data_IF_021349801475
#
_entry.id   IF_021349801475
#
_cell.length_a   1.000
_cell.length_b   1.000
_cell.length_c   1.000
_cell.angle_alpha   90.00
_cell.angle_beta   90.00
_cell.angle_gamma   90.00
#
_symmetry.space_group_name_H-M   'P 1'
#
loop_
_entity.id
_entity.type
_entity.pdbx_description
1 polymer ?
#
# COMPACT_ATOMS: atom_id res chain seq x y z
N UNK A 1 46.05 -21.81 -18.46
CA UNK A 1 45.06 -21.16 -17.98
C UNK A 1 44.78 -20.16 -17.23
N UNK A 2 44.32 -19.22 -17.95
CA UNK A 2 44.39 -17.79 -17.83
C UNK A 2 43.69 -17.91 -15.95
N UNK A 3 44.70 -17.21 -15.20
CA UNK A 3 43.59 -17.04 -13.80
C UNK A 3 42.32 -16.41 -14.15
N UNK A 4 41.45 -17.05 -14.20
CA UNK A 4 40.09 -16.63 -14.17
C UNK A 4 39.76 -15.92 -12.73
N UNK A 5 39.06 -14.63 -12.81
CA UNK A 5 39.03 -14.01 -11.53
C UNK A 5 37.48 -14.66 -10.67
N UNK A 6 37.44 -14.79 -9.59
CA UNK A 6 36.24 -15.61 -9.33
C UNK A 6 34.65 -14.81 -9.59
N UNK A 7 34.66 -13.80 -9.80
CA UNK A 7 33.69 -12.88 -10.31
C UNK A 7 33.31 -13.17 -11.77
N UNK A 8 34.55 -13.53 -12.88
CA UNK A 8 34.00 -13.66 -14.40
C UNK A 8 33.57 -15.64 -14.25
N UNK A 9 34.22 -16.34 -13.35
CA UNK A 9 33.84 -17.46 -13.14
C UNK A 9 32.24 -17.37 -12.90
N UNK A 10 32.13 -16.71 -11.62
CA UNK A 10 30.36 -16.22 -11.41
C UNK A 10 29.53 -15.95 -12.17
N UNK A 11 30.23 -15.01 -13.27
CA UNK A 11 29.22 -14.84 -14.91
C UNK A 11 29.11 -15.93 -15.35
N UNK A 12 29.87 -16.32 -15.95
CA UNK A 12 30.14 -17.42 -16.76
C UNK A 12 29.27 -18.87 -16.38
N UNK A 13 29.29 -18.99 -15.10
CA UNK A 13 28.55 -19.84 -14.74
C UNK A 13 27.14 -19.62 -14.37
N UNK A 14 26.30 -18.22 -14.55
CA UNK A 14 24.89 -17.99 -14.18
C UNK A 14 24.59 -17.86 -15.62
N UNK A 15 25.41 -17.70 -16.46
CA UNK A 15 25.05 -17.68 -18.32
C UNK A 15 24.11 -19.11 -18.64
N UNK A 16 24.68 -20.35 -18.56
CA UNK A 16 24.16 -21.53 -18.96
C UNK A 16 22.30 -21.54 -18.06
N UNK A 17 22.15 -21.01 -16.78
CA UNK A 17 21.12 -21.64 -16.10
C UNK A 17 20.53 -20.04 -16.83
N UNK A 18 20.53 -19.25 -16.97
CA UNK A 18 20.09 -18.14 -17.38
C UNK A 18 19.04 -18.16 -18.77
N UNK A 19 20.30 -18.37 -19.40
CA UNK A 19 19.61 -19.20 -21.03
C UNK A 19 18.77 -20.11 -21.18
N UNK A 20 18.71 -20.78 -19.98
CA UNK A 20 17.71 -22.05 -19.58
C UNK A 20 16.86 -20.88 -19.10
N UNK A 21 16.63 -20.25 -18.15
CA UNK A 21 15.50 -20.10 -17.35
C UNK A 21 14.79 -19.05 -18.75
N UNK A 22 15.22 -18.28 -19.47
CA UNK A 22 14.87 -17.81 -20.70
C UNK A 22 13.80 -18.36 -21.45
N UNK A 23 14.52 -19.61 -21.89
CA UNK A 23 13.91 -20.85 -22.29
C UNK A 23 12.62 -21.42 -22.06
N UNK A 24 12.51 -21.45 -20.64
CA UNK A 24 11.56 -22.14 -19.91
C UNK A 24 10.64 -20.84 -20.29
N UNK A 25 10.52 -19.56 -19.90
CA UNK A 25 10.24 -18.59 -20.00
C UNK A 25 9.07 -18.38 -21.51
N UNK A 26 10.29 -18.28 -22.30
CA UNK A 26 9.77 -18.65 -23.86
C UNK A 26 8.79 -19.89 -24.24
N UNK A 27 9.25 -20.90 -23.93
CA UNK A 27 8.18 -22.28 -24.14
C UNK A 27 6.79 -21.64 -23.75
N UNK A 28 6.69 -21.05 -22.21
CA UNK A 28 5.60 -21.08 -21.47
C UNK A 28 4.70 -19.88 -22.35
N UNK A 29 5.11 -18.97 -22.87
CA UNK A 29 5.02 -17.75 -23.49
C UNK A 29 4.14 -17.98 -24.92
N UNK A 30 5.66 -19.19 -25.61
CA UNK A 30 4.77 -19.69 -26.96
C UNK A 30 3.94 -20.48 -26.93
N UNK A 31 3.70 -21.66 -25.49
CA UNK A 31 2.27 -22.14 -25.71
C UNK A 31 0.88 -21.96 -25.55
N UNK A 32 0.78 -20.66 -24.60
CA UNK A 32 0.12 -19.66 -24.13
C UNK A 32 -0.79 -19.17 -25.58
N UNK A 33 0.48 -18.41 -25.97
CA UNK A 33 -0.45 -18.06 -27.58
C UNK A 33 -1.10 -18.84 -28.45
N UNK A 34 -0.67 -19.99 -28.28
CA UNK A 34 -1.24 -21.11 -29.15
C UNK A 34 -2.48 -21.65 -28.43
N UNK A 35 -2.40 -21.87 -26.87
CA UNK A 35 -4.20 -22.52 -26.17
C UNK A 35 -5.00 -21.75 -26.19
N UNK A 36 -4.37 -20.26 -25.83
CA UNK A 36 -5.35 -19.37 -25.28
C UNK A 36 -5.87 -18.29 -26.26
N UNK A 37 -4.74 -17.98 -26.85
CA UNK A 37 -5.05 -16.76 -28.01
C UNK A 37 -5.77 -17.14 -28.97
N UNK A 38 -5.09 -18.46 -29.63
CA UNK A 38 -5.40 -19.53 -31.18
C UNK A 38 -4.74 -19.23 -31.93
N UNK A 39 -3.52 -18.29 -31.63
CA UNK A 39 -2.49 -18.16 -32.54
C UNK A 39 -1.82 -19.42 -33.57
N UNK A 40 -1.93 -19.94 -34.50
CA UNK A 40 -1.77 -21.49 -34.91
C UNK A 40 -0.44 -21.19 -35.86
N UNK A 41 -0.11 -20.23 -36.29
CA UNK A 41 1.12 -19.74 -36.68
C UNK A 41 2.20 -19.93 -35.91
N UNK A 42 3.46 -20.79 -36.54
CA UNK A 42 4.29 -20.73 -35.55
C UNK A 42 5.52 -19.73 -34.99
N UNK A 43 5.86 -19.03 -36.76
CA UNK A 43 6.87 -18.17 -36.52
C UNK A 43 6.19 -16.61 -36.26
N UNK A 44 4.62 -16.67 -35.80
CA UNK A 44 4.11 -15.76 -35.58
C UNK A 44 4.66 -16.01 -33.86
N UNK A 45 4.04 -16.97 -33.47
CA UNK A 45 3.86 -17.44 -31.88
C UNK A 45 5.69 -16.97 -31.61
N UNK A 46 6.80 -17.70 -32.38
CA UNK A 46 8.06 -17.27 -32.01
C UNK A 46 8.00 -15.77 -31.79
N UNK A 47 8.01 -14.85 -32.79
CA UNK A 47 8.30 -13.57 -33.02
C UNK A 47 7.97 -12.91 -31.81
N UNK A 48 6.83 -12.79 -31.61
CA UNK A 48 5.61 -12.07 -30.23
C UNK A 48 6.29 -12.47 -28.69
N UNK A 49 6.42 -13.97 -28.68
CA UNK A 49 7.60 -14.50 -27.65
C UNK A 49 8.57 -13.88 -27.84
N UNK A 50 9.50 -14.03 -28.89
CA UNK A 50 10.89 -13.33 -28.59
C UNK A 50 11.03 -11.43 -28.58
N UNK A 51 9.99 -10.99 -29.02
CA UNK A 51 9.56 -9.92 -28.62
C UNK A 51 9.59 -9.34 -27.08
N UNK A 52 8.87 -10.35 -26.57
CA UNK A 52 8.31 -9.96 -25.43
C UNK A 52 9.60 -10.49 -23.84
N UNK A 53 10.26 -11.33 -24.03
CA UNK A 53 11.58 -11.71 -23.59
C UNK A 53 12.47 -10.38 -23.86
N UNK A 54 12.71 -10.11 -25.26
CA UNK A 54 13.61 -8.90 -25.15
C UNK A 54 13.17 -7.93 -24.72
N UNK A 55 12.45 -7.29 -24.66
CA UNK A 55 11.73 -6.22 -24.10
C UNK A 55 11.95 -6.07 -22.88
N UNK A 56 11.87 -7.58 -22.01
CA UNK A 56 12.12 -7.69 -20.55
C UNK A 56 13.40 -7.40 -20.56
N UNK A 57 14.50 -7.87 -20.99
CA UNK A 57 15.84 -8.50 -21.22
C UNK A 57 16.58 -6.64 -21.55
N UNK A 58 15.50 -5.93 -22.81
CA UNK A 58 15.95 -4.59 -22.86
C UNK A 58 16.09 -3.27 -21.71
N UNK A 59 14.81 -3.81 -21.28
CA UNK A 59 14.31 -2.82 -19.89
C UNK A 59 15.36 -2.82 -19.06
N UNK A 60 15.79 -3.85 -18.56
CA UNK A 60 16.74 -4.56 -17.41
C UNK A 60 18.34 -3.61 -18.09
N UNK A 61 18.52 -4.12 -19.43
CA UNK A 61 20.22 -4.01 -19.40
C UNK A 61 19.68 -2.13 -19.22
N UNK A 62 18.44 -1.53 -19.99
CA UNK A 62 18.66 -0.04 -20.09
C UNK A 62 18.08 0.46 -18.67
N UNK A 63 17.84 -0.17 -17.46
CA UNK A 63 17.87 -0.05 -16.31
C UNK A 63 19.04 0.41 -15.84
N UNK A 64 20.37 -0.47 -15.78
CA UNK A 64 21.43 -0.74 -15.45
C UNK A 64 22.06 0.56 -16.29
N UNK A 65 22.28 0.62 -17.28
CA UNK A 65 22.86 1.42 -18.16
C UNK A 65 22.63 3.11 -17.73
N UNK A 66 21.26 3.25 -17.48
CA UNK A 66 21.11 4.32 -16.94
C UNK A 66 20.98 5.18 -15.48
N UNK A 67 20.50 3.44 -14.55
CA UNK A 67 20.83 3.63 -13.28
C UNK A 67 19.42 4.30 -12.43
N UNK A 68 18.47 4.52 -13.85
CA UNK A 68 16.84 4.62 -13.47
C UNK A 68 16.26 3.15 -12.85
N UNK A 69 15.27 3.63 -12.39
CA UNK A 69 14.35 2.70 -11.23
C UNK A 69 13.07 2.66 -12.17
N UNK A 70 12.71 3.35 -12.75
CA UNK A 70 11.22 3.39 -13.74
C UNK A 70 11.37 2.01 -14.45
N UNK A 71 12.69 2.09 -15.51
CA UNK A 71 12.35 0.87 -16.15
C UNK A 71 12.89 -0.73 -15.66
N UNK A 72 13.66 -0.62 -14.41
CA UNK A 72 13.82 -1.81 -13.83
C UNK A 72 12.22 -2.21 -13.18
N UNK A 73 11.60 -1.12 -12.54
CA UNK A 73 10.12 -1.72 -12.37
C UNK A 73 9.19 -2.29 -13.54
N UNK A 74 9.34 -1.34 -14.71
CA UNK A 74 8.65 -2.03 -15.86
C UNK A 74 8.96 -3.05 -16.28
N UNK A 75 9.91 -3.55 -16.03
CA UNK A 75 10.75 -4.97 -15.96
C UNK A 75 10.44 -6.26 -14.99
N UNK A 76 10.33 -5.54 -14.10
CA UNK A 76 9.33 -6.47 -12.78
C UNK A 76 7.79 -6.66 -13.03
N UNK A 77 7.15 -5.47 -13.66
CA UNK A 77 5.67 -5.58 -13.98
C UNK A 77 5.62 -6.72 -15.32
N UNK A 78 6.48 -6.57 -15.98
CA UNK A 78 6.46 -7.28 -17.19
C UNK A 78 6.10 -8.80 -17.06
N UNK A 79 7.45 -9.01 -15.92
CA UNK A 79 7.97 -10.33 -15.28
C UNK A 79 6.51 -10.75 -14.59
N UNK A 80 6.03 -9.78 -13.92
CA UNK A 80 4.40 -10.42 -12.80
C UNK A 80 3.41 -10.51 -14.03
N UNK A 81 3.35 -10.27 -15.19
CA UNK A 81 2.29 -10.10 -16.39
C UNK A 81 2.18 -11.30 -16.62
N UNK A 82 3.69 -12.21 -17.28
CA UNK A 82 4.41 -13.62 -17.65
C UNK A 82 3.54 -14.23 -16.55
N UNK A 83 3.44 -14.02 -15.32
CA UNK A 83 2.46 -15.17 -14.71
C UNK A 83 1.38 -15.83 -14.57
N UNK A 84 0.61 -15.12 -16.03
CA UNK A 84 -1.47 -15.22 -16.31
C UNK A 84 -0.70 -16.42 -17.57
N UNK A 85 0.29 -16.69 -18.41
CA UNK A 85 0.60 -17.32 -19.32
C UNK A 85 0.67 -18.88 -18.91
N UNK A 86 1.22 -18.24 -17.25
CA UNK A 86 2.45 -19.77 -16.46
C UNK A 86 0.92 -20.36 -16.22
N UNK A 87 -0.01 -19.77 -15.12
CA UNK A 87 -1.20 -20.58 -15.00
C UNK A 87 -2.07 -21.14 -15.92
N UNK A 88 -2.54 -20.66 -16.99
CA UNK A 88 -3.13 -21.12 -17.98
C UNK A 88 -2.31 -22.21 -18.99
N UNK A 89 -0.93 -22.60 -19.00
CA UNK A 89 -0.60 -23.32 -19.51
C UNK A 89 0.22 -24.68 -18.61
N UNK A 90 0.38 -24.02 -17.49
CA UNK A 90 0.84 -25.04 -16.25
C UNK A 90 -0.17 -25.71 -15.19
N UNK A 91 -1.99 -24.83 -15.18
CA UNK A 91 -2.62 -25.14 -14.32
C UNK A 91 -2.20 -24.56 -12.77
N UNK A 92 -3.07 -25.26 -11.65
CA UNK A 92 -2.56 -24.92 -10.30
C UNK A 92 -1.18 -25.44 -9.97
N UNK A 93 -0.82 -26.18 -9.79
CA UNK A 93 0.75 -26.40 -9.28
C UNK A 93 1.84 -25.81 -10.19
N UNK A 94 1.60 -26.50 -11.40
CA UNK A 94 2.10 -26.62 -12.88
C UNK A 94 1.85 -24.48 -13.09
N UNK A 95 1.74 -23.94 -13.06
CA UNK A 95 1.49 -22.81 -13.07
C UNK A 95 2.56 -22.04 -12.03
N UNK A 96 2.76 -22.54 -10.77
CA UNK A 96 3.84 -22.05 -10.00
C UNK A 96 5.13 -22.75 -10.35
N UNK A 97 5.01 -23.45 -10.45
CA UNK A 97 6.48 -24.19 -10.80
C UNK A 97 7.03 -22.99 -12.09
N UNK A 98 6.64 -22.88 -13.08
CA UNK A 98 6.71 -22.31 -14.53
C UNK A 98 7.13 -20.96 -14.14
N UNK A 99 6.52 -19.90 -13.33
CA UNK A 99 6.17 -18.95 -12.73
C UNK A 99 8.00 -18.51 -12.05
N UNK A 100 8.16 -19.76 -11.26
CA UNK A 100 9.15 -19.52 -10.34
C UNK A 100 10.52 -19.74 -10.95
N UNK A 101 10.54 -20.69 -12.10
CA UNK A 101 11.60 -21.34 -12.59
C UNK A 101 12.10 -20.41 -14.43
N UNK A 102 10.62 -19.90 -14.74
CA UNK A 102 11.00 -19.48 -15.96
C UNK A 102 11.58 -17.44 -15.57
N UNK A 103 10.13 -16.64 -15.54
CA UNK A 103 10.25 -15.64 -15.21
C UNK A 103 10.91 -14.32 -14.02
N UNK A 104 10.65 -15.58 -12.94
CA UNK A 104 10.95 -15.00 -11.49
C UNK A 104 13.03 -15.35 -11.71
N UNK A 105 13.34 -16.68 -11.64
CA UNK A 105 15.15 -17.48 -11.92
C UNK A 105 15.14 -16.74 -13.07
N UNK A 106 14.93 -16.17 -14.20
CA UNK A 106 15.17 -15.38 -15.16
C UNK A 106 15.83 -13.94 -15.00
N UNK A 107 14.81 -13.45 -13.83
CA UNK A 107 15.25 -11.90 -13.13
C UNK A 107 15.80 -12.46 -12.09
N UNK A 108 16.20 -13.01 -11.35
CA UNK A 108 17.35 -13.25 -10.36
C UNK A 108 18.34 -13.01 -11.21
N UNK A 109 18.58 -14.19 -11.55
CA UNK A 109 19.84 -14.12 -12.86
C UNK A 109 20.35 -12.98 -13.59
N UNK A 110 19.67 -12.72 -13.86
CA UNK A 110 19.35 -11.35 -14.79
C UNK A 110 20.09 -9.94 -13.91
N UNK A 111 19.48 -9.54 -12.34
CA UNK A 111 19.52 -9.21 -11.75
C UNK A 111 21.05 -9.08 -10.64
N UNK A 112 21.53 -10.33 -10.53
CA UNK A 112 22.74 -10.82 -10.03
C UNK A 112 23.97 -10.51 -11.34
N UNK A 113 23.90 -10.78 -12.87
CA UNK A 113 24.56 -10.96 -13.82
C UNK A 113 25.00 -9.24 -13.85
N UNK A 114 24.19 -8.46 -13.81
CA UNK A 114 24.28 -7.27 -13.91
C UNK A 114 24.22 -6.52 -12.63
N UNK A 115 24.59 -6.93 -11.50
CA UNK A 115 25.26 -6.56 -10.11
C UNK A 115 24.36 -5.23 -10.18
N UNK A 116 22.60 -5.07 -10.16
CA UNK A 116 22.05 -4.34 -9.49
C UNK A 116 22.05 -3.78 -8.28
N UNK A 117 22.62 -4.73 -6.96
CA UNK A 117 21.95 -4.95 -5.87
C UNK A 117 23.23 -3.75 -5.56
N UNK A 118 24.77 -3.89 -6.08
CA UNK A 118 25.61 -3.11 -5.19
C UNK A 118 25.63 -1.80 -6.26
N UNK A 119 24.78 -1.32 -7.16
CA UNK A 119 24.88 -0.07 -8.07
C UNK A 119 23.85 0.76 -7.19
N UNK A 120 22.74 -0.27 -7.12
CA UNK A 120 21.05 0.53 -6.85
C UNK A 120 21.45 0.96 -5.54
N UNK A 121 22.38 0.51 -4.31
CA UNK A 121 22.40 0.91 -3.01
C UNK A 121 23.02 2.21 -2.57
N UNK A 122 23.26 3.04 -3.39
CA UNK A 122 23.44 4.33 -3.18
C UNK A 122 22.32 5.33 -3.59
N UNK A 123 21.50 4.74 -3.81
CA UNK A 123 19.81 5.78 -3.93
C UNK A 123 18.91 5.24 -3.06
N UNK A 124 18.84 5.86 -1.43
CA UNK A 124 17.96 5.59 -0.55
C UNK A 124 16.72 6.02 -1.05
N UNK A 125 15.42 4.26 -1.88
CA UNK A 125 14.27 4.94 -2.09
C UNK A 125 12.79 5.25 -1.28
N UNK A 126 12.85 6.57 -0.68
CA UNK A 126 11.91 7.33 -0.12
C UNK A 126 10.79 7.23 -1.41
N UNK A 127 10.23 6.15 -1.92
CA UNK A 127 8.65 5.83 -2.77
C UNK A 127 7.88 4.90 -1.82
N UNK A 128 6.51 5.80 -2.27
CA UNK A 128 5.40 4.87 -1.70
C UNK A 128 5.18 3.35 -1.67
N UNK A 129 5.60 2.93 -3.12
CA UNK A 129 5.71 1.49 -3.33
C UNK A 129 6.86 1.01 -2.22
N UNK A 130 8.16 1.86 -2.10
CA UNK A 130 9.07 0.69 -1.58
C UNK A 130 8.52 1.10 0.46
N UNK A 131 7.83 1.60 0.60
CA UNK A 131 7.29 1.99 1.90
C UNK A 131 5.82 0.33 1.85
N UNK A 132 4.91 0.49 0.69
CA UNK A 132 4.37 -0.16 1.04
C UNK A 132 4.92 -1.68 0.63
N UNK A 133 6.26 -2.01 -0.15
CA UNK A 133 6.56 -3.52 0.00
C UNK A 133 7.59 -3.60 1.06
N UNK A 134 8.15 -2.75 2.11
CA UNK A 134 8.51 -2.82 2.91
C UNK A 134 7.47 -3.29 3.99
N UNK A 135 6.10 -2.57 4.40
CA UNK A 135 5.31 -3.18 4.97
C UNK A 135 4.51 -4.70 4.97
N UNK A 136 4.58 -4.84 3.13
CA UNK A 136 4.33 -6.15 2.68
C UNK A 136 5.22 -6.87 3.38
N UNK A 137 6.53 -6.93 3.13
CA UNK A 137 7.44 -7.25 3.96
C UNK A 137 7.53 -7.62 5.39
N UNK A 138 7.00 -6.79 6.03
CA UNK A 138 7.23 -6.63 7.77
C UNK A 138 5.94 -7.43 7.68
N UNK A 139 4.58 -7.63 7.19
CA UNK A 139 3.50 -8.24 7.29
C UNK A 139 4.17 -10.01 6.87
N UNK A 140 5.07 -10.48 5.67
CA UNK A 140 5.13 -11.18 5.04
C UNK A 140 6.47 -11.93 6.41
N UNK A 141 6.92 -11.13 7.15
CA UNK A 141 7.68 -11.88 8.30
C UNK A 141 6.99 -11.70 9.06
N UNK A 142 6.17 -11.29 9.72
CA UNK A 142 5.12 -11.27 10.61
C UNK A 142 4.08 -12.60 10.29
N UNK A 143 4.09 -12.88 9.20
CA UNK A 143 3.06 -14.40 8.48
C UNK A 143 4.15 -15.86 8.66
N UNK A 144 5.52 -15.52 8.08
CA UNK A 144 6.27 -16.57 7.88
C UNK A 144 7.31 -17.06 9.20
N UNK A 145 6.80 -15.95 10.35
CA UNK A 145 6.89 -16.79 11.70
C UNK A 145 8.64 -16.82 11.79
N UNK A 146 9.73 -15.74 11.14
CA UNK A 146 10.95 -15.67 11.18
C UNK A 146 11.20 -14.62 12.22
N UNK A 147 10.64 -13.60 12.74
CA UNK A 147 10.76 -13.04 13.87
C UNK A 147 9.71 -13.38 15.13
N UNK A 148 10.75 -14.20 16.35
CA UNK A 148 10.33 -14.60 17.34
C UNK A 148 9.73 -15.73 17.20
N UNK A 149 10.21 -16.60 18.23
CA UNK A 149 10.35 -17.86 18.38
C UNK A 149 8.82 -17.27 19.22
N UNK A 150 7.66 -18.85 19.36
CA UNK A 150 6.67 -18.92 20.40
C UNK A 150 5.20 -18.37 20.36
N UNK A 151 5.30 -17.53 18.68
CA UNK A 151 3.63 -17.27 19.02
C UNK A 151 3.19 -18.57 17.75
N UNK A 152 2.60 -19.58 18.20
CA UNK A 152 2.22 -20.39 17.66
C UNK A 152 0.85 -20.41 16.45
N UNK A 153 1.02 -20.67 15.55
CA UNK A 153 0.25 -20.72 14.88
C UNK A 153 -1.49 -21.40 15.04
N UNK A 154 -1.74 -21.90 15.84
CA UNK A 154 -2.57 -22.16 17.36
C UNK A 154 -3.32 -20.65 17.34
N UNK A 155 -2.23 -19.90 18.11
CA UNK A 155 -3.02 -18.60 18.31
C UNK A 155 -3.31 -17.69 17.34
N UNK A 156 -3.08 -17.28 16.06
CA UNK A 156 -3.35 -16.91 15.27
C UNK A 156 -4.26 -17.33 14.55
N UNK A 157 -4.49 -18.86 15.07
CA UNK A 157 -6.23 -19.52 14.25
C UNK A 157 -7.20 -19.21 15.11
N UNK A 158 -6.71 -18.98 16.42
CA UNK A 158 -7.81 -18.48 17.88
C UNK A 158 -8.04 -16.91 17.57
N UNK A 159 -7.10 -16.24 17.16
CA UNK A 159 -7.59 -14.80 17.25
C UNK A 159 -8.35 -14.68 16.10
N UNK A 160 -8.38 -15.43 14.85
CA UNK A 160 -9.35 -14.94 13.79
C UNK A 160 -10.85 -16.00 14.07
N UNK A 161 -10.53 -16.55 14.97
CA UNK A 161 -11.74 -17.15 15.41
C UNK A 161 -12.62 -16.28 16.39
N UNK A 162 -11.87 -15.49 17.15
CA UNK A 162 -12.36 -14.72 18.08
C UNK A 162 -12.81 -13.56 17.31
N UNK A 163 -12.33 -13.27 16.36
CA UNK A 163 -12.85 -11.76 15.20
C UNK A 163 -13.90 -12.40 14.38
N UNK A 164 -14.22 -13.09 13.54
CA UNK A 164 -15.35 -14.54 13.22
C UNK A 164 -16.43 -14.77 14.42
N UNK A 165 -16.38 -14.96 15.52
CA UNK A 165 -17.17 -14.94 16.76
C UNK A 165 -18.25 -13.32 17.14
N UNK A 166 -17.26 -12.19 17.38
CA UNK A 166 -17.60 -10.54 16.55
C UNK A 166 -18.55 -10.54 16.03
N UNK A 167 -17.85 -10.83 14.89
CA UNK A 167 -18.78 -10.31 13.42
C UNK A 167 -20.14 -11.45 13.16
N UNK A 168 -20.10 -12.53 13.75
CA UNK A 168 -21.33 -13.27 13.68
C UNK A 168 -22.39 -12.68 14.61
N UNK A 169 -21.98 -12.43 16.19
CA UNK A 169 -22.50 -11.91 16.79
C UNK A 169 -23.69 -10.84 16.30
N UNK A 170 -22.75 -9.93 15.21
CA UNK A 170 -23.20 -8.84 15.10
C UNK A 170 -24.72 -9.02 13.92
N UNK A 171 -24.43 -10.05 13.36
CA UNK A 171 -25.14 -10.77 12.26
C UNK A 171 -26.48 -11.69 12.95
N UNK A 172 -26.33 -12.02 14.38
CA UNK A 172 -26.83 -12.46 14.92
C UNK A 172 -28.04 -11.58 15.40
N UNK A 173 -27.75 -10.71 15.81
CA UNK A 173 -27.96 -9.76 16.64
C UNK A 173 -29.05 -9.01 15.31
N UNK A 174 -28.85 -8.78 14.06
CA UNK A 174 -29.36 -8.02 13.30
C UNK A 174 -30.27 -9.26 12.23
N UNK A 175 -30.61 -10.40 12.94
CA UNK A 175 -31.40 -11.42 12.36
C UNK A 175 -32.42 -11.74 12.70
N UNK A 176 -33.66 -11.40 12.09
CA UNK A 176 -34.97 -12.00 12.66
C UNK A 176 -35.02 -13.20 13.38
N UNK A 177 -35.45 -13.20 14.68
CA UNK A 177 -35.46 -14.23 15.64
C UNK A 177 -36.18 -15.39 15.33
N UNK A 178 -36.25 -16.26 15.38
CA UNK A 178 -37.24 -17.50 15.12
C UNK A 178 -36.81 -18.23 13.86
N UNK A 179 -36.05 -17.39 13.05
CA UNK A 179 -35.68 -17.46 11.70
C UNK A 179 -34.64 -18.70 11.38
N UNK A 180 -34.90 -19.56 10.18
CA UNK A 180 -34.01 -20.42 9.88
C UNK A 180 -32.53 -19.82 9.83
N UNK A 181 -32.82 -18.34 9.39
CA UNK A 181 -30.88 -17.89 9.19
C UNK A 181 -30.70 -17.25 10.83
N UNK A 182 -31.43 -16.69 11.41
CA UNK A 182 -30.92 -16.67 12.92
C UNK A 182 -30.40 -18.36 13.14
N UNK A 183 -30.95 -19.16 13.34
CA UNK A 183 -30.29 -20.42 13.79
C UNK A 183 -29.29 -21.04 13.43
N UNK A 184 -29.19 -21.10 11.99
CA UNK A 184 -27.92 -21.30 11.44
C UNK A 184 -26.35 -20.40 11.64
N UNK A 185 -27.25 -19.21 12.00
CA UNK A 185 -25.74 -18.08 12.55
C UNK A 185 -25.50 -17.98 13.70
N UNK A 186 -26.29 -18.42 14.60
CA UNK A 186 -26.37 -18.86 16.27
C UNK A 186 -25.29 -20.23 16.40
N UNK A 187 -25.94 -21.09 15.19
CA UNK A 187 -24.58 -22.35 15.45
C UNK A 187 -23.35 -21.77 14.85
N UNK A 188 -23.60 -21.02 14.15
CA UNK A 188 -22.03 -20.46 13.32
C UNK A 188 -20.87 -20.07 14.84
N UNK A 189 -21.32 -19.18 15.26
CA UNK A 189 -21.27 -18.27 16.36
C UNK A 189 -20.89 -18.93 17.08
N UNK A 190 -21.81 -20.62 17.97
CA UNK A 190 -20.83 -21.17 18.80
C UNK A 190 -20.03 -21.87 18.26
N UNK A 191 -19.62 -22.35 17.04
CA UNK A 191 -18.50 -22.94 16.65
C UNK A 191 -17.28 -22.07 16.28
N UNK A 192 -17.88 -20.46 16.18
CA UNK A 192 -16.86 -19.59 15.96
C UNK A 192 -15.91 -19.46 17.40
N UNK A 193 -16.82 -19.28 19.08
CA UNK A 193 -16.72 -19.17 20.21
C UNK A 193 -15.64 -20.45 20.41
N UNK A 194 -16.09 -21.41 20.19
CA UNK A 194 -15.46 -23.23 20.53
C UNK A 194 -13.90 -23.13 19.73
N UNK A 195 -13.83 -22.65 18.58
CA UNK A 195 -12.65 -22.39 18.30
C UNK A 195 -11.54 -21.62 18.42
N UNK A 196 -11.99 -20.48 19.19
CA UNK A 196 -11.45 -19.55 19.78
C UNK A 196 -10.36 -20.17 21.08
N UNK A 197 -11.79 -20.80 21.74
CA UNK A 197 -11.51 -21.74 22.69
C UNK A 197 -10.73 -23.01 22.79
N UNK A 198 -10.39 -23.32 21.53
CA UNK A 198 -9.51 -25.30 21.35
C UNK A 198 -8.34 -25.06 22.03
N UNK A 199 -7.92 -25.91 22.17
CA UNK A 199 -6.81 -25.89 22.97
C UNK A 199 -6.12 -24.98 24.42
N UNK A 200 -6.89 -24.15 24.69
CA UNK A 200 -6.70 -23.71 25.76
C UNK A 200 -7.06 -24.57 27.24
N UNK A 201 -5.88 -24.08 28.15
CA UNK A 201 -6.60 -24.41 29.56
C UNK A 201 -8.17 -23.82 29.70
N UNK A 202 -8.43 -24.40 31.04
CA UNK A 202 -9.85 -23.95 31.65
C UNK A 202 -9.75 -22.20 31.62
N UNK A 203 -9.45 -21.61 31.98
CA UNK A 203 -8.93 -20.28 32.91
C UNK A 203 -8.46 -19.54 31.42
N UNK A 204 -7.70 -19.55 31.15
CA UNK A 204 -7.22 -19.21 29.19
C UNK A 204 -8.59 -19.00 28.61
N UNK A 205 -9.21 -20.13 28.47
CA UNK A 205 -10.60 -20.62 27.84
C UNK A 205 -11.86 -19.34 28.00
N UNK A 206 -11.50 -19.45 29.70
CA UNK A 206 -12.85 -18.37 29.68
C UNK A 206 -12.12 -16.87 29.58
N UNK A 207 -11.02 -16.49 29.65
CA UNK A 207 -10.60 -15.59 29.36
C UNK A 207 -10.95 -15.36 27.71
N UNK A 208 -10.53 -15.68 27.21
CA UNK A 208 -10.77 -15.58 25.70
C UNK A 208 -12.60 -15.60 25.42
N UNK A 209 -13.21 -16.46 25.87
CA UNK A 209 -14.58 -16.27 25.84
C UNK A 209 -15.19 -14.76 26.27
N UNK A 210 -14.53 -14.05 27.71
CA UNK A 210 -14.87 -12.69 28.28
C UNK A 210 -14.21 -11.66 26.95
N UNK A 211 -12.90 -11.76 26.80
CA UNK A 211 -12.44 -10.88 25.50
C UNK A 211 -13.39 -10.97 24.50
N UNK A 212 -14.32 -11.90 24.23
CA UNK A 212 -14.81 -12.59 22.97
C UNK A 212 -16.29 -11.35 23.44
N UNK A 213 -16.73 -11.35 24.49
CA UNK A 213 -18.34 -11.05 24.88
C UNK A 213 -17.51 -9.10 25.44
N UNK A 214 -16.03 -8.86 25.63
CA UNK A 214 -15.98 -7.43 26.13
C UNK A 214 -16.02 -7.24 24.46
N UNK A 215 -15.79 -7.35 23.65
CA UNK A 215 -15.50 -6.86 22.13
C UNK A 215 -16.94 -6.76 21.57
N UNK A 216 -17.97 -7.55 21.65
CA UNK A 216 -19.60 -7.59 20.97
C UNK A 216 -20.17 -6.55 22.62
N UNK A 217 -20.21 -6.95 23.82
CA UNK A 217 -20.59 -5.51 24.22
C UNK A 217 -20.14 -4.17 23.73
N UNK A 218 -18.84 -3.90 23.84
CA UNK A 218 -18.27 -2.59 23.15
C UNK A 218 -18.96 -2.25 22.13
N UNK A 219 -18.79 -3.36 20.84
CA UNK A 219 -19.81 -2.73 19.91
C UNK A 219 -21.00 -2.67 19.78
N UNK A 220 -21.90 -3.02 20.52
CA UNK A 220 -23.38 -2.65 20.54
C UNK A 220 -23.50 -1.63 21.78
N UNK A 221 -22.41 -1.02 22.43
CA UNK A 221 -22.62 0.22 23.54
C UNK A 221 -22.19 1.15 22.62
N UNK A 222 -21.14 1.22 21.73
CA UNK A 222 -21.13 2.22 20.14
C UNK A 222 -22.23 2.16 19.95
N UNK A 223 -22.99 0.96 19.31
CA UNK A 223 -24.04 1.64 18.16
C UNK A 223 -25.13 2.40 19.34
N UNK A 224 -25.26 1.69 20.56
CA UNK A 224 -25.95 2.53 21.00
C UNK A 224 -26.06 3.77 21.28
N UNK A 225 -24.68 4.33 21.76
CA UNK A 225 -24.11 5.49 22.09
C UNK A 225 -24.57 6.47 20.47
N UNK A 226 -24.42 6.04 19.57
CA UNK A 226 -24.46 6.55 18.08
C UNK A 226 -26.22 6.68 17.82
N UNK A 227 -27.15 6.08 18.49
CA UNK A 227 -28.83 6.32 18.74
C UNK A 227 -29.49 6.84 19.68
N UNK A 228 -28.21 7.25 20.81
CA UNK A 228 -28.98 8.33 21.84
C UNK A 228 -29.00 10.16 21.01
N UNK A 229 -30.40 10.41 20.89
CA UNK A 229 -30.51 11.45 20.28
C UNK A 229 -30.42 12.44 21.26
N UNK A 230 -30.17 12.98 22.57
CA UNK A 230 -30.00 13.50 23.53
C UNK A 230 -28.49 14.31 22.97
N UNK A 231 -28.41 15.37 23.18
CA UNK A 231 -27.61 16.19 23.19
C UNK A 231 -26.99 16.45 24.56
N UNK A 232 -26.38 15.68 25.14
CA UNK A 232 -25.54 16.09 26.51
C UNK A 232 -25.05 17.61 26.32
N UNK A 233 -25.86 18.31 26.91
CA UNK A 233 -25.34 20.27 27.06
C UNK A 233 -24.26 20.21 28.37
N UNK A 234 -23.04 19.83 27.54
CA UNK A 234 -21.65 19.50 28.86
C UNK A 234 -21.76 21.14 29.28
N UNK A 235 -22.96 22.07 29.59
CA UNK A 235 -22.85 23.37 29.94
C UNK A 235 -23.35 23.43 31.40
N UNK A 236 -22.70 22.69 32.15
CA UNK A 236 -23.17 23.33 33.55
C UNK A 236 -22.30 22.64 34.66
N UNK A 237 -20.86 23.01 34.41
CA UNK A 237 -20.53 23.31 36.08
C UNK A 237 -19.31 24.08 35.62
N UNK A 238 -19.48 25.52 35.19
CA UNK A 238 -18.11 26.91 35.40
C UNK A 238 -19.13 27.35 36.44
N UNK A 239 -19.68 26.87 37.61
CA UNK A 239 -19.84 28.27 38.97
C UNK A 239 -18.69 28.38 39.35
N UNK A 240 -18.76 29.50 38.94
CA UNK A 240 -17.92 30.88 39.74
C UNK A 240 -17.00 30.25 41.04
N UNK A 241 -16.07 30.18 40.81
CA UNK A 241 -15.15 30.55 42.36
C UNK A 241 -15.98 31.79 42.99
N UNK A 242 -15.58 31.55 44.68
CA UNK A 242 -15.86 32.24 45.27
C UNK A 242 -14.23 32.41 46.11
N UNK A 243 -13.77 33.30 45.77
CA UNK A 243 -12.42 33.57 47.33
C UNK A 243 -13.02 33.49 48.53
N UNK A 244 -12.45 32.67 49.31
CA UNK A 244 -12.87 32.75 50.85
C UNK A 244 -11.29 33.09 51.25
N UNK A 245 -11.36 34.35 51.71
CA UNK A 245 -10.36 34.83 52.77
C UNK A 245 -9.98 34.05 54.36
N UNK A 246 -8.59 33.57 54.63
CA UNK A 246 -8.34 33.12 55.40
C UNK A 246 -8.97 33.28 56.93
N UNK A 247 -9.30 31.86 57.87
CA UNK A 247 -8.13 32.33 58.70
C UNK A 247 -7.94 31.17 59.40
N UNK A 248 -6.84 30.47 60.47
CA UNK A 248 -6.62 29.31 61.42
C UNK A 248 -5.73 28.13 60.62
N UNK A 249 -4.35 27.95 60.42
CA UNK A 249 -3.69 27.76 61.96
C UNK A 249 -3.67 26.54 62.43
N UNK A 250 -2.15 25.40 62.45
CA UNK A 250 -1.99 24.68 63.04
C UNK A 250 -1.86 23.52 62.89
N UNK A 251 -1.64 22.71 62.50
CA UNK A 251 -0.65 21.95 63.15
C UNK A 251 0.35 20.97 62.09
N UNK A 252 1.57 20.55 62.44
CA UNK A 252 2.88 19.91 62.02
C UNK A 252 2.78 18.77 61.91
N UNK A 253 3.32 17.85 60.60
CA UNK A 253 4.46 17.43 61.30
C UNK A 253 5.28 16.69 59.47
N UNK A 254 6.07 16.90 59.38
CA UNK A 254 6.90 16.26 58.31
C UNK A 254 7.65 14.77 58.78
N UNK A 255 8.22 13.98 58.19
CA UNK A 255 9.50 13.74 58.24
C UNK A 255 10.14 13.57 56.67
N UNK A 256 11.15 14.19 57.19
CA UNK A 256 12.63 14.17 56.40
C UNK A 256 13.26 13.76 55.34
N UNK A 257 13.79 13.83 54.60
CA UNK A 257 14.38 13.27 53.21
C UNK A 257 16.18 12.67 53.97
N UNK A 258 16.17 11.08 53.37
CA UNK A 258 17.49 11.12 53.36
C UNK A 258 18.31 11.29 52.56
N UNK A 259 19.24 11.48 52.52
CA UNK A 259 20.64 11.72 51.66
C UNK A 259 20.98 10.48 51.52
N UNK A 260 20.96 9.96 50.74
CA UNK A 260 22.44 8.32 50.22
C UNK A 260 22.97 8.94 48.85
N UNK A 261 24.18 10.01 48.38
CA UNK A 261 24.88 9.81 47.55
C UNK A 261 26.28 8.73 47.56
N UNK A 262 25.91 7.58 46.78
CA UNK A 262 27.40 7.35 45.69
C UNK A 262 27.16 7.13 44.22
N UNK A 263 27.71 8.01 43.42
CA UNK A 263 28.11 7.67 42.13
C UNK A 263 29.14 6.64 41.85
N UNK A 264 29.05 5.69 40.47
CA UNK A 264 29.91 6.05 39.37
C UNK A 264 29.16 5.41 38.19
N UNK A 265 28.51 6.42 37.08
CA UNK A 265 29.45 6.44 35.78
C UNK A 265 28.92 5.22 34.97
N UNK A 266 28.00 5.29 33.92
CA UNK A 266 28.23 4.93 32.49
C UNK A 266 26.78 4.88 31.71
N UNK A 267 26.57 5.98 30.85
CA UNK A 267 26.30 6.01 29.73
C UNK A 267 25.38 5.13 29.04
N UNK A 268 24.35 5.65 27.58
CA UNK A 268 23.96 7.13 26.96
C UNK A 268 22.86 7.28 26.50
N UNK A 269 21.99 7.73 25.90
CA UNK A 269 20.44 8.17 25.63
C UNK A 269 19.50 7.73 25.40
N UNK A 270 18.08 7.89 25.04
CA UNK A 270 17.97 8.91 24.83
C UNK A 270 16.55 8.67 23.29
N UNK A 271 15.23 8.09 23.97
CA UNK A 271 14.39 7.83 23.19
C UNK A 271 13.76 8.62 23.72
N UNK A 272 13.23 9.58 22.17
CA UNK A 272 11.98 10.52 22.26
C UNK A 272 11.55 10.12 21.07
N UNK A 273 9.94 9.82 21.48
CA UNK A 273 9.27 9.46 20.78
C UNK A 273 8.11 10.73 20.85
N UNK A 274 7.97 11.72 19.93
CA UNK A 274 7.64 12.58 19.74
C UNK A 274 6.18 12.38 18.97
N UNK A 275 4.77 12.01 19.18
CA UNK A 275 3.59 11.69 18.59
C UNK A 275 2.84 12.64 18.52
N UNK A 276 2.33 13.33 17.44
CA UNK A 276 1.09 14.07 17.48
C UNK A 276 1.60 14.44 15.92
N UNK A 277 0.14 14.35 15.61
CA UNK A 277 -0.55 14.93 14.34
C UNK A 277 -1.65 13.82 13.71
N UNK A 278 -2.74 14.29 14.10
CA UNK A 278 -3.94 13.95 13.89
C UNK A 278 -4.07 14.36 12.26
N UNK A 279 -5.05 13.51 11.00
CA UNK A 279 -5.55 14.17 9.82
C UNK A 279 -7.05 13.41 9.70
N UNK A 280 -8.00 13.93 9.91
CA UNK A 280 -9.28 13.17 9.91
C UNK A 280 -9.79 13.59 8.06
N UNK A 281 -10.71 12.39 7.76
CA UNK A 281 -11.05 12.43 6.44
C UNK A 281 -12.62 12.91 6.08
N UNK A 282 -12.33 13.83 5.51
CA UNK A 282 -13.48 14.39 5.06
C UNK A 282 -14.76 13.47 4.42
N UNK A 283 -15.86 13.63 5.16
CA UNK A 283 -17.04 13.04 4.64
C UNK A 283 -17.52 13.32 3.27
N UNK A 284 -17.73 12.44 2.68
CA UNK A 284 -18.54 13.21 1.32
C UNK A 284 -20.30 12.31 1.67
N UNK A 285 -21.34 13.38 0.83
CA UNK A 285 -22.99 13.59 0.92
C UNK A 285 -22.89 12.51 -0.33
N UNK A 286 -24.37 12.35 0.41
CA UNK A 286 -25.37 11.16 -0.45
C UNK A 286 -26.89 10.90 0.41
N UNK A 287 -27.39 11.97 0.22
CA UNK A 287 -28.87 11.65 0.44
C UNK A 287 -29.63 9.99 -0.15
N UNK A 288 -30.50 10.00 0.48
CA UNK A 288 -31.97 9.05 -0.15
C UNK A 288 -32.21 9.29 0.75
N UNK A 289 -33.78 9.67 0.83
CA UNK A 289 -35.22 9.91 1.65
C UNK A 289 -35.80 8.69 0.69
N UNK A 290 -36.48 7.91 1.13
CA UNK A 290 -37.95 7.63 0.90
C UNK A 290 -39.16 6.00 2.05
N UNK A 291 -39.82 6.99 3.13
CA UNK A 291 -40.20 5.80 4.11
C UNK A 291 -41.77 5.93 3.18
N UNK A 292 -42.67 4.89 2.73
CA UNK A 292 -43.04 4.53 4.32
C UNK A 292 -43.29 2.74 4.24
N UNK A 293 -44.74 2.58 5.13
CA UNK A 293 -44.96 2.46 6.79
C UNK A 293 -45.97 0.96 7.35
N UNK A 294 -45.79 0.71 8.21
CA UNK A 294 -46.74 -0.04 9.00
C UNK A 294 -47.51 -0.77 8.28
N UNK A 295 -47.66 -2.41 9.19
CA UNK A 295 -48.58 -3.08 9.82
C UNK A 295 -47.56 -4.42 10.30
N UNK A 296 -48.06 -4.30 11.00
CA UNK A 296 -48.41 -6.03 12.23
C UNK A 296 -49.55 -6.42 12.02
N UNK A 297 -50.01 -7.79 12.01
CA UNK A 297 -50.51 -8.47 13.29
C UNK A 297 -50.22 -9.64 13.45
N UNK A 298 -50.96 -10.30 14.22
CA UNK A 298 -50.33 -11.92 14.87
C UNK A 298 -51.00 -12.78 14.60
N UNK A 299 -50.71 -14.02 14.57
CA UNK A 299 -50.82 -15.62 14.82
C UNK A 299 -51.89 -16.07 13.65
N UNK A 300 -51.98 -17.54 13.83
CA UNK A 300 -51.63 -18.86 14.28
C UNK A 300 -51.16 -19.99 13.51
N UNK A 301 -49.96 -20.80 14.47
CA UNK A 301 -49.70 -21.74 13.46
C UNK A 301 -50.70 -22.93 13.04
N UNK A 302 -50.64 -23.59 11.29
CA UNK A 302 -51.14 -24.78 11.30
C UNK A 302 -50.07 -25.86 10.34
N UNK A 303 -49.42 -26.91 10.73
CA UNK A 303 -48.67 -27.75 10.18
C UNK A 303 -48.97 -28.22 8.88
N UNK A 304 -48.32 -27.75 7.71
CA UNK A 304 -48.20 -28.24 6.28
C UNK A 304 -46.98 -29.28 5.87
N UNK A 305 -47.50 -29.94 5.55
CA UNK A 305 -47.02 -31.56 4.99
C UNK A 305 -45.98 -30.73 4.01
N UNK A 306 -44.67 -31.55 3.61
CA UNK A 306 -43.04 -31.29 2.64
C UNK A 306 -43.43 -32.26 1.80
N UNK A 307 -44.17 -33.00 0.94
CA UNK A 307 -44.03 -34.20 0.41
C UNK A 307 -43.87 -33.70 -1.03
N UNK A 308 -44.89 -32.80 -1.05
CA UNK A 308 -45.72 -32.83 -2.25
C UNK A 308 -45.15 -31.49 -3.72
N UNK A 309 -43.87 -31.24 -3.20
CA UNK A 309 -43.16 -29.59 -4.06
C UNK A 309 -42.03 -30.08 -4.51
N UNK A 310 -41.64 -31.20 -5.06
CA UNK A 310 -40.46 -31.67 -5.42
C UNK A 310 -40.08 -31.57 -6.99
N UNK A 311 -41.66 -31.91 -7.41
CA UNK A 311 -41.57 -32.47 -8.88
C UNK A 311 -41.84 -31.57 -9.94
N UNK A 312 -42.17 -30.06 -9.75
CA UNK A 312 -42.72 -28.90 -10.71
C UNK A 312 -40.82 -28.01 -10.90
N UNK A 313 -39.73 -27.95 -10.04
CA UNK A 313 -38.75 -27.19 -10.47
C UNK A 313 -37.94 -27.47 -10.78
N UNK A 314 -38.06 -29.27 -12.10
CA UNK A 314 -36.99 -29.66 -12.95
C UNK A 314 -37.31 -29.54 -14.58
N UNK A 315 -39.14 -28.61 -14.82
CA UNK A 315 -39.24 -28.87 -16.05
C UNK A 315 -38.80 -27.00 -16.57
N UNK A 316 -38.34 -26.11 -16.23
CA UNK A 316 -38.28 -25.21 -16.28
C UNK A 316 -36.41 -24.39 -16.59
N UNK A 317 -36.00 -24.90 -17.12
CA UNK A 317 -34.93 -24.52 -17.13
C UNK A 317 -33.67 -24.89 -18.60
N UNK A 318 -35.01 -25.21 -19.68
CA UNK A 318 -34.54 -26.33 -20.74
C UNK A 318 -35.16 -24.98 -21.86
N UNK A 319 -34.33 -23.69 -21.89
CA UNK A 319 -35.03 -23.15 -23.25
C UNK A 319 -34.98 -21.65 -23.34
N UNK A 320 -33.49 -21.05 -23.31
CA UNK A 320 -33.12 -19.83 -24.45
C UNK A 320 -32.08 -19.63 -24.60
N UNK A 321 -31.79 -20.14 -26.03
CA UNK A 321 -30.94 -19.66 -26.68
C UNK A 321 -30.87 -19.16 -28.11
N UNK A 322 -30.52 -18.20 -28.83
CA UNK A 322 -30.25 -17.68 -30.01
C UNK A 322 -31.18 -16.41 -30.14
N UNK A 323 -30.74 -15.36 -30.65
CA UNK A 323 -30.90 -14.78 -31.87
C UNK A 323 -31.11 -13.36 -31.86
N UNK A 324 -30.40 -12.40 -32.47
CA UNK A 324 -30.12 -11.79 -33.41
C UNK A 324 -29.56 -10.48 -33.70
N UNK A 325 -28.53 -10.61 -34.91
CA UNK A 325 -27.66 -9.62 -35.87
C UNK A 325 -28.79 -8.32 -36.03
N UNK A 326 -28.61 -7.34 -36.50
CA UNK A 326 -27.10 -6.38 -36.97
C UNK A 326 -27.53 -4.89 -37.29
N UNK A 327 -26.99 -3.99 -37.59
CA UNK A 327 -26.50 -2.57 -37.19
C UNK A 327 -27.26 -1.00 -37.85
N UNK A 328 -26.64 -0.24 -37.22
CA UNK A 328 -27.38 1.25 -38.55
C UNK A 328 -25.96 1.79 -38.38
N UNK A 329 -25.64 2.76 -39.19
CA UNK A 329 -25.09 3.72 -39.60
C UNK A 329 -25.24 5.02 -39.41
N UNK A 330 -24.23 5.60 -39.13
CA UNK A 330 -24.15 7.28 -38.96
C UNK A 330 -24.82 8.61 -39.51
N UNK A 331 -25.08 9.90 -39.46
CA UNK A 331 -24.02 10.20 -39.89
C UNK A 331 -23.40 11.64 -38.76
N UNK A 332 -22.39 12.37 -39.12
CA UNK A 332 -21.81 13.89 -38.42
C UNK A 332 -22.54 14.86 -38.18
N UNK A 333 -22.58 15.47 -37.06
CA UNK A 333 -22.30 17.02 -36.98
C UNK A 333 -21.63 17.27 -35.57
N UNK A 334 -20.83 18.31 -36.31
CA UNK A 334 -19.92 19.48 -35.56
C UNK A 334 -19.95 20.84 -36.11
N UNK A 335 -19.70 21.92 -36.02
CA UNK A 335 -19.00 22.62 -35.14
C UNK A 335 -19.42 23.59 -34.10
N UNK A 336 -18.54 24.06 -33.39
CA UNK A 336 -18.35 25.43 -33.11
C UNK A 336 -17.48 25.54 -31.97
N UNK A 337 -16.19 26.31 -31.97
CA UNK A 337 -15.36 27.07 -31.37
C UNK A 337 -15.59 28.09 -31.08
N UNK A 338 -15.16 29.15 -30.00
CA UNK A 338 -14.71 30.79 -29.90
C UNK A 338 -13.74 31.16 -29.46
N UNK A 339 -13.07 32.10 -30.21
CA UNK A 339 -11.74 32.89 -30.14
C UNK A 339 -11.20 33.07 -28.49
N UNK A 340 -10.45 33.94 -28.62
CA UNK A 340 -9.15 33.44 -27.25
C UNK A 340 -9.36 35.04 -26.94
N UNK A 341 -8.77 35.16 -25.40
CA UNK A 341 -8.69 36.11 -24.95
C UNK A 341 -7.31 36.86 -24.56
N UNK A 342 -7.06 37.96 -24.61
CA UNK A 342 -5.77 38.23 -24.44
C UNK A 342 -5.05 38.49 -23.69
N UNK A 343 -3.52 38.65 -24.22
CA UNK A 343 -2.26 38.75 -23.49
C UNK A 343 -2.58 40.08 -22.72
N UNK A 344 -2.05 39.49 -21.23
CA UNK A 344 -1.85 40.31 -19.83
C UNK A 344 0.09 40.54 -20.22
N UNK A 345 0.59 41.72 -21.04
CA UNK A 345 2.03 42.62 -20.72
C UNK A 345 2.16 43.03 -18.83
N UNK A 346 3.24 42.48 -18.58
CA UNK A 346 3.48 43.20 -16.95
C UNK A 346 4.72 43.22 -17.54
N UNK A 347 5.13 45.02 -17.78
CA UNK A 347 6.62 45.36 -17.92
C UNK A 347 7.30 45.09 -16.07
N UNK A 348 8.81 45.30 -16.16
CA UNK A 348 9.26 45.54 -15.49
C UNK A 348 9.33 46.92 -14.84
N UNK A 349 9.43 47.28 -13.14
CA UNK A 349 9.72 48.23 -12.84
C UNK A 349 11.06 47.74 -11.49
N UNK A 350 11.83 48.43 -11.72
CA UNK A 350 12.79 48.44 -10.57
C UNK A 350 12.79 49.02 -9.51
N UNK A 351 12.61 48.45 -8.23
CA UNK A 351 12.60 49.14 -6.94
C UNK A 351 13.95 48.42 -6.25
N UNK A 352 14.96 49.57 -6.23
CA UNK A 352 16.43 49.32 -5.17
C UNK A 352 15.75 49.25 -3.67
N UNK A 353 15.99 48.09 -3.42
CA UNK A 353 15.60 48.36 -1.80
C UNK A 353 16.91 47.32 -1.23
N UNK A 354 17.83 47.64 -0.42
CA UNK A 354 18.67 47.29 0.04
C UNK A 354 18.64 45.63 0.50
N UNK A 355 17.98 45.14 -0.37
CA UNK A 355 17.81 43.71 0.37
C UNK A 355 19.10 43.08 -0.26
N UNK A 356 19.95 41.68 0.56
CA UNK A 356 20.65 41.37 0.76
C UNK A 356 20.56 40.13 -0.02
N UNK A 357 21.59 40.09 -1.78
CA UNK A 357 20.77 38.87 -2.06
C UNK A 357 21.00 37.45 -2.22
N UNK A 358 19.61 37.06 -2.48
CA UNK A 358 19.61 35.40 -2.03
C UNK A 358 20.68 34.73 -2.67
N UNK A 359 20.86 33.20 -1.87
CA UNK A 359 22.03 32.49 -2.39
C UNK A 359 21.78 32.30 -3.77
N UNK A 360 20.64 31.89 -4.34
CA UNK A 360 20.08 31.62 -5.93
C UNK A 360 20.37 32.74 -6.40
N UNK A 361 20.59 33.60 -6.19
CA UNK A 361 20.61 34.76 -7.44
C UNK A 361 21.84 35.29 -7.31
N UNK A 362 22.88 35.34 -6.08
CA UNK A 362 24.43 34.96 -6.38
C UNK A 362 24.91 33.87 -6.93
N UNK A 363 24.36 32.67 -6.93
CA UNK A 363 24.87 31.38 -7.56
C UNK A 363 24.33 31.64 -9.28
N UNK A 364 23.33 32.22 -9.29
CA UNK A 364 22.87 32.46 -10.90
C UNK A 364 23.48 33.42 -11.25
N UNK A 365 23.82 34.74 -10.44
CA UNK A 365 24.59 35.88 -11.30
C UNK A 365 26.24 34.65 -11.47
N UNK A 366 27.12 34.55 -10.61
CA UNK A 366 28.26 33.54 -10.90
C UNK A 366 28.14 32.65 -12.06
N UNK A 367 27.30 31.95 -12.36
CA UNK A 367 26.87 31.04 -13.24
C UNK A 367 27.04 31.53 -14.61
N UNK A 368 26.55 32.56 -14.36
CA UNK A 368 26.08 33.98 -15.72
C UNK A 368 27.10 34.32 -16.44
N UNK A 369 28.38 34.51 -15.24
CA UNK A 369 29.52 35.03 -15.07
C UNK A 369 30.53 34.20 -15.64
N UNK A 370 30.18 32.69 -15.92
CA UNK A 370 31.09 32.27 -16.41
C UNK A 370 31.79 30.90 -15.31
N UNK A 371 31.61 31.60 -14.43
CA UNK A 371 32.26 30.81 -13.04
C UNK A 371 31.67 29.61 -12.31
N UNK A 372 32.89 28.76 -12.88
CA UNK A 372 31.65 27.66 -12.92
C UNK A 372 32.64 26.43 -11.26
N UNK A 373 33.72 27.30 -10.98
CA UNK A 373 34.54 26.80 -9.47
C UNK A 373 33.42 27.27 -8.75
N UNK A 374 33.84 25.66 -7.73
CA UNK A 374 32.54 25.63 -6.93
C UNK A 374 33.39 26.51 -5.38
N UNK A 375 34.42 26.89 -5.25
CA UNK A 375 35.04 27.75 -4.45
C UNK A 375 34.77 29.14 -4.46
N UNK A 376 35.39 29.29 -5.32
CA UNK A 376 35.18 30.62 -5.83
C UNK A 376 33.33 30.96 -5.98
N UNK A 377 32.33 30.62 -6.12
CA UNK A 377 31.17 30.80 -5.74
C UNK A 377 30.64 30.76 -4.38
N UNK A 378 31.61 29.47 -3.68
CA UNK A 378 31.09 30.07 -2.55
C UNK A 378 31.73 30.95 -1.52
N UNK A 379 33.30 31.15 -1.87
CA UNK A 379 33.48 32.71 -1.73
C UNK A 379 32.31 33.79 -1.80
N UNK A 380 32.27 34.38 -3.02
CA UNK A 380 31.10 34.72 -3.56
C UNK A 380 30.18 35.20 -2.64
N UNK A 381 29.72 34.42 -1.98
CA UNK A 381 28.27 33.83 -1.58
C UNK A 381 28.54 34.26 -0.26
N UNK A 382 29.98 33.89 0.51
CA UNK A 382 30.08 34.25 1.90
C UNK A 382 30.47 35.74 2.36
N UNK A 383 30.49 36.40 1.38
CA UNK A 383 31.08 37.68 1.52
C UNK A 383 29.54 38.70 1.41
N UNK A 384 28.39 37.97 1.31
CA UNK A 384 27.11 38.75 1.36
C UNK A 384 26.51 37.95 2.23
N UNK A 385 26.67 36.41 2.68
CA UNK A 385 25.90 35.88 3.80
C UNK A 385 26.86 34.95 4.53
N UNK A 386 27.85 35.52 5.59
CA UNK A 386 28.82 34.63 6.43
C UNK A 386 27.78 33.60 7.08
N UNK A 387 28.05 32.27 7.08
CA UNK A 387 27.71 31.11 7.76
C UNK A 387 26.78 30.31 6.23
N UNK A 388 26.46 30.82 5.31
CA UNK A 388 26.32 29.50 4.18
C UNK A 388 27.52 28.59 3.86
N UNK A 389 27.27 27.58 3.94
CA UNK A 389 27.54 25.91 4.29
C UNK A 389 27.47 25.83 2.55
N UNK A 390 29.05 24.93 1.85
CA UNK A 390 29.59 24.46 0.67
C UNK A 390 28.61 23.78 0.12
N UNK A 391 27.29 23.01 1.21
CA UNK A 391 26.45 22.09 0.73
C UNK A 391 24.98 23.04 0.31
N UNK A 392 24.74 23.81 0.68
CA UNK A 392 24.08 25.43 0.49
C UNK A 392 24.48 25.48 -1.01
N UNK A 393 25.21 25.85 -1.37
CA UNK A 393 26.01 26.77 -2.39
C UNK A 393 26.09 25.30 -4.05
N UNK A 394 26.66 24.56 -3.44
CA UNK A 394 26.34 22.93 -4.18
C UNK A 394 24.81 22.91 -4.63
N UNK A 395 23.93 22.55 -3.78
CA UNK A 395 22.35 22.36 -4.00
C UNK A 395 21.85 23.59 -4.91
N UNK A 396 22.75 24.83 -4.75
CA UNK A 396 21.90 25.82 -5.75
C UNK A 396 22.54 25.77 -6.92
N UNK A 397 23.75 25.25 -7.34
CA UNK A 397 24.28 25.34 -8.81
C UNK A 397 23.83 24.38 -8.96
N UNK A 398 23.59 23.11 -8.48
CA UNK A 398 22.76 21.69 -9.11
C UNK A 398 21.64 21.90 -9.71
N UNK A 399 20.69 22.99 -8.69
CA UNK A 399 19.53 23.51 -9.61
C UNK A 399 19.64 24.67 -10.85
N UNK A 400 20.28 25.16 -10.83
CA UNK A 400 20.90 26.20 -12.05
C UNK A 400 21.05 25.49 -12.89
N UNK A 401 21.75 24.34 -12.80
CA UNK A 401 22.57 23.77 -13.86
C UNK A 401 21.16 22.62 -14.62
N UNK A 402 20.06 22.43 -13.84
CA UNK A 402 19.20 21.46 -14.11
C UNK A 402 18.33 22.53 -15.30
N UNK A 403 18.39 23.73 -14.51
CA UNK A 403 17.06 24.71 -15.09
C UNK A 403 18.11 25.12 -16.72
N UNK A 404 19.43 25.35 -16.63
CA UNK A 404 20.26 25.62 -18.12
C UNK A 404 20.51 24.84 -18.96
N UNK A 405 19.93 23.50 -19.03
CA UNK A 405 19.79 22.63 -20.36
C UNK A 405 18.41 23.17 -20.85
N UNK A 406 18.52 23.46 -22.08
CA UNK A 406 17.17 23.83 -22.72
C UNK A 406 16.85 22.46 -23.11
N UNK A 407 15.56 21.95 -23.66
CA UNK A 407 14.96 20.63 -23.63
C UNK A 407 15.34 20.58 -25.01
N UNK A 408 16.08 19.62 -25.57
CA UNK A 408 16.50 19.70 -26.49
C UNK A 408 15.32 18.90 -27.52
N UNK A 409 14.28 19.44 -28.10
CA UNK A 409 12.67 19.14 -28.61
C UNK A 409 13.41 18.55 -29.75
N UNK A 410 13.72 17.08 -29.90
CA UNK A 410 13.65 16.46 -30.88
C UNK A 410 13.23 16.82 -32.45
N UNK A 411 13.45 17.79 -33.00
CA UNK A 411 13.29 17.17 -34.77
C UNK A 411 13.77 16.17 -35.41
N UNK A 412 12.57 15.22 -35.36
CA UNK A 412 13.38 13.90 -36.26
C UNK A 412 12.04 14.50 -37.44
N UNK A 413 13.30 14.50 -38.32
CA UNK A 413 12.68 14.33 -39.56
C UNK A 413 13.08 13.03 -40.68
#
# INVERSE_FOLDING_TARGET
>A
MPNMTRTKAATLGLLVPGLMTLGVSADTSYRFLGTALAITNDWERLLLCGVAEALIIALTIYAWATRTKGPAYLAYAAVLVQAVPAFQVGGGPGGIFRVMIGPVALAVILHLLLGLELRMSEEKSDGILGAALREARERLTASLGIGRRGADSAAIARSRAADRAVDLADRVAAATPGSRKHSRRAARLATAIDDARHDLDPVAADAAEAAIVSRVVRRKSVAGLATIATRHDWTATTTTATPRHDTDRDTATAPAATDRDTATTAATPGRDTDRDTATTPVATDRDTDAVPADATPTAPLVPIDIMSKRQEALSLRQSTDLGQNRPVVAPDTAPDAPLPAPAAVSAATTATTDAVPSVAQIVREAMTAGVTDRDMVVSRVQQYRPGTTRATVARAMQRQGSKAQPAVTGQYL
#
